data_IF_103973283400
#
_entry.id   IF_103973283400
#
_cell.length_a   1.000
_cell.length_b   1.000
_cell.length_c   1.000
_cell.angle_alpha   90.00
_cell.angle_beta   90.00
_cell.angle_gamma   90.00
#
_symmetry.space_group_name_H-M   'P 1'
#
loop_
_entity.id
_entity.type
_entity.pdbx_description
1 polymer ?
#
# COMPACT_ATOMS: atom_id res chain seq x y z
N UNK A 1 70.50 13.68 3.16
CA UNK A 1 69.21 13.37 3.54
C UNK A 1 67.91 14.07 2.54
N UNK A 2 67.80 13.83 1.25
CA UNK A 2 66.77 13.67 0.88
C UNK A 2 66.86 13.51 -1.14
N UNK A 3 66.03 12.75 -1.36
CA UNK A 3 64.63 12.93 -1.74
C UNK A 3 64.34 12.74 -2.90
N UNK A 4 64.83 11.71 -4.18
CA UNK A 4 64.52 12.01 -5.40
C UNK A 4 62.74 11.30 -5.66
N UNK A 5 62.16 12.80 -5.71
CA UNK A 5 60.93 12.14 -6.70
C UNK A 5 60.68 11.23 -7.90
N UNK A 6 60.13 9.99 -7.97
CA UNK A 6 59.70 10.03 -9.56
C UNK A 6 58.32 10.49 -9.95
N UNK A 7 58.07 10.97 -10.81
CA UNK A 7 56.96 11.16 -12.11
C UNK A 7 55.55 10.31 -11.99
N UNK A 8 54.69 11.22 -11.95
CA UNK A 8 53.92 10.30 -12.08
C UNK A 8 53.12 9.78 -13.23
N UNK A 9 52.72 8.73 -13.36
CA UNK A 9 52.36 7.83 -14.35
C UNK A 9 51.05 8.12 -14.83
N UNK A 10 50.21 8.82 -15.61
CA UNK A 10 48.82 8.89 -15.78
C UNK A 10 48.34 7.27 -16.05
N UNK A 11 47.52 6.36 -15.81
CA UNK A 11 47.30 5.21 -15.76
C UNK A 11 45.91 5.72 -16.45
N UNK A 12 45.27 5.69 -17.64
CA UNK A 12 43.77 5.69 -18.39
C UNK A 12 42.91 5.14 -17.91
N UNK A 13 42.28 5.49 -17.36
CA UNK A 13 40.54 5.27 -17.06
C UNK A 13 40.16 4.55 -18.17
N UNK A 14 39.47 2.94 -17.72
CA UNK A 14 38.72 1.98 -18.66
C UNK A 14 37.54 2.57 -18.91
N UNK A 15 36.68 2.48 -20.32
CA UNK A 15 36.25 3.40 -20.96
C UNK A 15 34.64 2.55 -19.87
N UNK A 16 33.70 3.97 -19.71
CA UNK A 16 32.34 3.62 -19.11
C UNK A 16 31.38 2.45 -20.41
N UNK A 17 31.20 1.44 -19.69
CA UNK A 17 30.05 0.48 -20.60
C UNK A 17 29.08 0.89 -20.43
N UNK A 18 28.48 0.82 -20.93
CA UNK A 18 26.85 1.62 -21.66
C UNK A 18 26.05 1.20 -20.66
N UNK A 19 25.20 2.61 -19.86
CA UNK A 19 24.70 2.38 -19.31
C UNK A 19 23.41 2.06 -19.52
N UNK A 20 22.70 0.83 -19.00
CA UNK A 20 21.65 -0.04 -19.12
C UNK A 20 20.79 1.12 -18.64
N UNK A 21 19.90 1.41 -19.31
CA UNK A 21 18.39 2.08 -19.26
C UNK A 21 17.96 1.12 -18.38
N UNK A 22 17.70 1.08 -17.06
CA UNK A 22 16.65 -0.11 -16.48
C UNK A 22 14.97 0.43 -17.26
N UNK A 23 14.85 -0.11 -18.26
CA UNK A 23 13.28 -0.02 -19.07
C UNK A 23 12.31 -0.08 -17.77
N UNK A 24 11.68 1.00 -17.21
CA UNK A 24 10.48 1.00 -16.62
C UNK A 24 9.78 -0.27 -16.39
N UNK A 25 9.00 -1.18 -15.91
CA UNK A 25 7.94 -2.28 -15.96
C UNK A 25 7.03 -0.83 -15.31
N UNK A 26 5.86 -0.15 -15.85
CA UNK A 26 4.79 0.16 -15.41
C UNK A 26 3.90 -0.69 -14.79
N UNK A 27 4.36 -0.14 -13.63
CA UNK A 27 2.97 -1.39 -12.69
C UNK A 27 1.52 -0.84 -12.87
N UNK A 28 0.86 -1.33 -13.77
CA UNK A 28 -0.47 -1.11 -13.47
C UNK A 28 -1.44 -1.91 -12.45
N UNK A 29 -1.53 -1.29 -11.34
CA UNK A 29 -3.07 -1.37 -10.34
C UNK A 29 -3.73 -0.23 -10.54
N UNK A 30 -4.94 -0.44 -11.17
CA UNK A 30 -5.87 0.58 -11.38
C UNK A 30 -7.05 0.10 -10.50
N UNK A 31 -7.65 0.87 -9.37
CA UNK A 31 -9.40 0.73 -8.66
C UNK A 31 -8.90 2.26 -8.56
N UNK A 32 -8.99 3.39 -8.92
CA UNK A 32 -9.58 5.18 -8.72
C UNK A 32 -11.01 4.84 -8.73
N UNK A 33 -11.41 5.70 -7.45
CA UNK A 33 -12.34 5.89 -6.86
C UNK A 33 -12.34 6.85 -6.33
N UNK A 34 -12.32 8.21 -6.76
CA UNK A 34 -12.05 9.89 -5.80
C UNK A 34 -13.17 10.08 -6.39
N UNK A 35 -13.48 10.61 -4.78
CA UNK A 35 -14.79 11.48 -4.48
C UNK A 35 -14.24 12.69 -4.05
N UNK A 36 -14.45 13.75 -4.56
CA UNK A 36 -14.13 15.12 -4.43
C UNK A 36 -15.29 15.64 -3.79
N UNK A 37 -15.87 16.59 -2.46
CA UNK A 37 -17.11 17.06 -1.59
C UNK A 37 -16.65 17.96 -0.94
N UNK A 38 -17.22 19.32 -1.21
CA UNK A 38 -17.20 20.16 -0.57
C UNK A 38 -18.34 20.64 0.60
N UNK A 39 -18.56 20.95 1.35
CA UNK A 39 -19.13 21.36 2.75
C UNK A 39 -20.62 21.54 2.92
N UNK A 40 -20.63 20.64 3.89
CA UNK A 40 -21.63 21.54 5.02
C UNK A 40 -21.83 20.63 6.11
N UNK A 41 -22.67 21.17 7.12
CA UNK A 41 -22.46 20.41 8.53
C UNK A 41 -23.22 19.35 8.68
N UNK A 42 -23.32 18.33 9.85
CA UNK A 42 -23.72 18.15 10.95
C UNK A 42 -23.72 16.59 11.31
N UNK A 43 -23.00 16.64 12.77
CA UNK A 43 -22.66 15.28 13.79
C UNK A 43 -23.86 14.36 13.44
N UNK A 44 -23.18 12.80 12.64
CA UNK A 44 -23.80 11.32 12.75
C UNK A 44 -22.40 10.63 12.94
N UNK A 45 -22.34 9.61 14.07
CA UNK A 45 -21.56 8.98 14.62
C UNK A 45 -21.00 7.82 13.58
N UNK A 46 -19.88 7.35 13.70
CA UNK A 46 -19.42 5.62 13.24
C UNK A 46 -20.02 4.98 12.41
N UNK A 47 -20.40 5.38 11.44
CA UNK A 47 -20.45 3.98 10.38
C UNK A 47 -20.44 4.28 8.78
N UNK A 48 -19.54 5.16 8.42
CA UNK A 48 -19.36 5.55 7.03
C UNK A 48 -18.54 5.21 5.99
N UNK A 49 -19.12 4.11 5.68
CA UNK A 49 -18.53 3.15 4.64
C UNK A 49 -18.47 3.88 3.34
N UNK A 50 -17.48 4.11 2.63
CA UNK A 50 -17.22 4.52 1.35
C UNK A 50 -18.50 4.04 0.28
N UNK A 51 -19.70 5.11 0.07
CA UNK A 51 -20.71 4.80 -1.18
C UNK A 51 -20.70 7.01 -1.48
N UNK A 52 -20.22 6.91 -1.92
CA UNK A 52 -20.26 8.06 -2.79
C UNK A 52 -19.94 7.97 -4.54
N UNK A 53 -21.82 7.50 -5.24
CA UNK A 53 -21.35 7.65 -6.61
C UNK A 53 -21.50 9.01 -6.86
N UNK A 54 -20.76 9.43 -8.23
CA UNK A 54 -21.17 10.42 -9.06
C UNK A 54 -22.19 10.53 -10.17
N UNK A 55 -23.26 10.85 -10.10
CA UNK A 55 -24.59 10.82 -11.04
C UNK A 55 -24.64 11.65 -12.23
N UNK A 56 -24.11 11.78 -13.01
CA UNK A 56 -23.85 12.65 -14.22
C UNK A 56 -24.69 11.84 -15.27
N UNK A 57 -25.99 12.49 -15.48
CA UNK A 57 -26.86 11.94 -16.23
C UNK A 57 -26.35 13.52 -17.47
N UNK A 58 -25.66 12.45 -18.53
CA UNK A 58 -25.99 12.65 -19.88
C UNK A 58 -27.35 12.80 -20.59
N UNK A 59 -27.61 14.18 -20.87
CA UNK A 59 -28.64 14.68 -21.49
C UNK A 59 -28.08 15.01 -22.28
N UNK A 60 -28.71 14.16 -23.69
CA UNK A 60 -28.94 14.59 -25.00
C UNK A 60 -29.72 15.65 -25.62
N UNK A 61 -28.41 16.95 -25.54
CA UNK A 61 -29.04 18.26 -25.95
C UNK A 61 -28.39 17.91 -27.48
N UNK A 62 -29.20 18.59 -28.37
CA UNK A 62 -29.15 18.33 -29.72
C UNK A 62 -28.44 19.41 -30.09
N UNK A 63 -27.30 18.96 -30.73
CA UNK A 63 -26.19 20.21 -31.12
C UNK A 63 -26.75 20.92 -32.20
N UNK A 64 -27.32 22.03 -32.13
CA UNK A 64 -27.80 23.13 -33.01
C UNK A 64 -26.25 23.81 -33.29
N UNK A 65 -25.77 24.20 -34.59
CA UNK A 65 -23.92 24.35 -35.11
C UNK A 65 -24.32 25.95 -34.75
N UNK A 66 -23.30 26.46 -33.70
CA UNK A 66 -22.47 27.78 -34.16
C UNK A 66 -21.81 28.21 -32.66
N UNK A 67 -20.50 28.16 -32.45
CA UNK A 67 -19.45 28.10 -31.33
C UNK A 67 -20.03 28.97 -29.93
N UNK A 68 -19.20 28.29 -29.33
CA UNK A 68 -19.11 28.91 -27.68
C UNK A 68 -18.97 27.51 -27.05
N UNK A 69 -17.27 27.68 -26.38
CA UNK A 69 -16.91 26.91 -25.32
C UNK A 69 -18.00 26.28 -24.38
N UNK A 70 -18.88 25.45 -24.44
CA UNK A 70 -19.58 24.87 -22.99
C UNK A 70 -18.98 24.72 -22.18
N UNK A 71 -18.53 24.98 -20.72
CA UNK A 71 -18.10 25.18 -19.81
C UNK A 71 -18.50 23.39 -19.01
N UNK A 72 -17.63 23.11 -18.59
CA UNK A 72 -17.79 21.27 -17.68
C UNK A 72 -18.40 22.17 -16.47
N UNK A 73 -19.37 21.28 -15.76
CA UNK A 73 -20.10 21.67 -14.40
C UNK A 73 -19.09 21.85 -13.85
N UNK A 74 -18.94 22.87 -13.07
CA UNK A 74 -17.82 23.15 -11.89
C UNK A 74 -18.40 22.50 -10.18
N UNK A 75 -19.46 21.83 -10.50
CA UNK A 75 -20.02 21.06 -9.33
C UNK A 75 -20.40 19.62 -9.60
N UNK A 76 -20.35 18.86 -8.74
CA UNK A 76 -20.51 17.16 -8.76
C UNK A 76 -21.09 16.76 -7.29
N UNK A 77 -22.31 16.96 -7.45
CA UNK A 77 -23.18 16.22 -6.55
C UNK A 77 -22.89 14.88 -6.08
N UNK A 78 -22.33 14.57 -5.25
CA UNK A 78 -22.29 13.27 -4.97
C UNK A 78 -23.36 12.66 -3.34
N UNK A 79 -24.46 11.91 -3.98
CA UNK A 79 -25.52 11.44 -3.22
C UNK A 79 -25.03 10.15 -2.26
N UNK A 80 -24.81 10.28 -0.86
CA UNK A 80 -25.07 8.85 -0.32
C UNK A 80 -25.80 7.94 -0.78
N UNK A 81 -25.47 6.82 -1.08
CA UNK A 81 -26.73 5.46 -1.27
C UNK A 81 -26.65 4.81 0.41
N UNK A 82 -27.83 4.75 0.39
CA UNK A 82 -29.03 3.66 1.43
C UNK A 82 -28.06 2.44 0.86
N UNK A 83 -27.74 2.25 1.90
CA UNK A 83 -27.59 -0.24 1.57
C UNK A 83 -28.49 -0.60 1.61
N UNK A 84 -28.07 -1.34 0.39
CA UNK A 84 -29.29 -1.76 -0.45
C UNK A 84 -29.27 -3.84 0.09
N UNK A 85 -27.86 -4.05 0.25
CA UNK A 85 -27.27 -5.58 0.99
C UNK A 85 -28.05 -5.48 2.09
N UNK A 86 -28.37 -6.50 3.22
CA UNK A 86 -28.17 -6.64 4.29
C UNK A 86 -27.51 -7.97 4.30
N UNK A 87 -26.70 -7.63 5.26
CA UNK A 87 -25.33 -8.68 5.77
C UNK A 87 -25.71 -9.87 6.08
N UNK A 88 -25.02 -10.69 5.26
CA UNK A 88 -25.14 -12.00 5.24
C UNK A 88 -23.53 -12.36 5.02
N UNK A 89 -22.92 -12.02 6.23
CA UNK A 89 -21.87 -12.40 6.60
C UNK A 89 -21.81 -13.67 7.35
N UNK A 90 -21.42 -14.95 6.65
CA UNK A 90 -21.11 -16.38 6.90
C UNK A 90 -20.36 -16.19 7.96
N UNK A 91 -21.07 -16.48 9.33
CA UNK A 91 -20.48 -16.46 10.51
C UNK A 91 -19.19 -17.68 10.46
N UNK A 92 -18.01 -17.24 10.72
CA UNK A 92 -17.13 -17.89 10.78
C UNK A 92 -15.29 -16.68 11.25
N UNK A 93 -15.28 -15.54 10.51
CA UNK A 93 -13.97 -15.20 10.31
C UNK A 93 -14.16 -13.49 9.38
N UNK A 94 -13.85 -13.00 10.56
CA UNK A 94 -13.49 -11.57 10.27
C UNK A 94 -12.16 -11.71 9.49
N UNK A 95 -12.26 -11.46 8.14
CA UNK A 95 -11.23 -11.50 7.02
C UNK A 95 -11.32 -10.24 6.66
N UNK A 96 -11.50 -9.42 7.62
CA UNK A 96 -11.34 -7.95 7.06
C UNK A 96 -10.09 -6.80 7.96
N UNK A 97 -9.59 -6.02 7.49
CA UNK A 97 -8.61 -5.59 7.77
C UNK A 97 -9.37 -3.45 7.87
N UNK A 98 -9.10 -2.68 8.58
CA UNK A 98 -9.52 -1.52 8.66
C UNK A 98 -7.97 -1.25 7.93
N UNK A 99 -8.22 -0.07 6.89
CA UNK A 99 -7.10 0.65 6.01
C UNK A 99 -6.88 1.90 6.82
N UNK A 100 -6.45 2.74 7.05
CA UNK A 100 -5.65 4.13 7.53
C UNK A 100 -5.11 4.41 6.46
N UNK A 101 -5.44 6.15 5.61
CA UNK A 101 -4.17 6.53 4.88
C UNK A 101 -4.98 7.78 4.03
N UNK A 102 -4.47 7.85 2.64
CA UNK A 102 -5.14 8.98 2.39
C UNK A 102 -4.80 8.87 0.66
N UNK A 103 -5.89 9.39 -0.71
CA UNK A 103 -4.97 8.99 -1.74
C UNK A 103 -3.91 9.72 -2.47
N UNK A 104 -3.42 10.56 -1.32
CA UNK A 104 -2.45 11.37 -1.92
C UNK A 104 -1.12 11.20 -0.95
N UNK A 105 -1.38 10.24 -0.02
CA UNK A 105 -0.42 9.48 0.61
C UNK A 105 -0.66 7.80 0.39
N UNK A 106 -0.11 6.80 1.70
CA UNK A 106 -0.52 5.48 1.68
C UNK A 106 -1.46 4.92 2.17
N UNK A 107 -1.84 4.06 1.86
CA UNK A 107 -2.96 3.32 3.12
C UNK A 107 -2.32 2.50 3.49
N UNK A 108 -2.46 2.73 4.95
CA UNK A 108 -1.67 1.35 5.86
C UNK A 108 -2.73 0.60 6.52
N UNK A 109 -2.30 -1.19 6.73
CA UNK A 109 -3.70 -1.94 7.81
C UNK A 109 -2.68 -2.59 8.77
N UNK A 110 -3.01 -2.69 9.71
CA UNK A 110 -2.47 -3.24 10.99
C UNK A 110 -2.00 -4.80 10.30
N UNK A 111 -0.33 -5.35 11.00
CA UNK A 111 -0.27 -6.50 10.95
C UNK A 111 0.49 -6.69 12.54
N UNK A 112 0.10 -7.66 13.09
CA UNK A 112 0.20 -7.84 14.56
C UNK A 112 1.30 -9.31 14.90
N UNK A 113 2.58 -9.07 15.28
CA UNK A 113 3.54 -9.59 14.97
C UNK A 113 3.55 -10.15 16.82
N UNK A 114 3.72 -11.84 17.43
CA UNK A 114 3.86 -11.36 18.76
C UNK A 114 2.70 -10.71 19.72
N UNK A 115 1.59 -10.74 18.75
CA UNK A 115 0.76 -10.34 19.31
C UNK A 115 1.02 -8.33 19.85
N UNK A 116 2.23 -7.67 19.28
CA UNK A 116 2.75 -6.52 19.18
C UNK A 116 2.16 -5.96 17.47
N UNK A 117 1.25 -4.97 17.76
CA UNK A 117 0.51 -4.28 16.46
C UNK A 117 1.77 -3.59 15.66
N UNK A 118 1.71 -3.28 14.66
CA UNK A 118 2.70 -2.62 13.50
C UNK A 118 1.96 -2.10 12.78
N UNK A 119 1.55 -0.74 12.24
CA UNK A 119 0.83 -0.04 11.08
C UNK A 119 2.00 -0.08 9.83
N UNK A 120 1.45 -0.90 9.01
CA UNK A 120 2.17 -1.11 7.74
C UNK A 120 1.38 -0.74 6.52
N UNK A 121 2.43 0.11 5.37
CA UNK A 121 1.85 -0.13 4.41
C UNK A 121 1.05 -1.05 3.68
N UNK A 122 -0.12 -1.12 2.70
CA UNK A 122 -0.60 -1.90 2.12
C UNK A 122 0.31 -1.64 0.29
N UNK A 123 0.88 -2.28 0.22
CA UNK A 123 1.75 -2.08 -1.34
C UNK A 123 1.64 -3.17 -2.46
N UNK A 124 0.31 -3.18 -3.10
CA UNK A 124 0.13 -3.75 -4.64
C UNK A 124 1.63 -3.71 -5.76
N UNK A 125 2.32 -2.91 -4.94
CA UNK A 125 3.57 -3.06 -6.18
C UNK A 125 5.08 -3.48 -6.01
N UNK A 126 4.87 -4.43 -4.68
CA UNK A 126 5.58 -5.02 -4.34
C UNK A 126 5.42 -6.25 -3.24
N UNK A 127 6.45 -7.14 -3.31
CA UNK A 127 5.93 -8.81 -2.28
C UNK A 127 6.70 -8.87 -1.40
N UNK A 128 7.64 -7.88 -0.53
CA UNK A 128 8.05 -7.84 0.78
C UNK A 128 7.40 -7.87 2.18
N UNK A 129 7.12 -8.36 3.13
CA UNK A 129 7.13 -8.13 4.16
C UNK A 129 7.80 -7.22 5.12
N UNK A 130 8.37 -6.50 5.98
CA UNK A 130 8.91 -5.75 6.52
C UNK A 130 8.45 -4.74 7.49
N UNK A 131 9.25 -4.83 8.37
CA UNK A 131 8.49 -4.01 9.55
C UNK A 131 10.32 -2.99 10.24
N UNK A 132 10.07 -1.79 10.90
CA UNK A 132 10.99 -1.23 11.64
C UNK A 132 12.06 -2.17 12.70
N UNK A 133 13.48 -2.66 12.79
CA UNK A 133 13.59 -3.59 13.28
C UNK A 133 14.66 -2.94 14.49
N UNK A 134 14.77 -1.48 14.53
CA UNK A 134 15.67 -0.58 15.25
C UNK A 134 14.91 0.26 15.78
N UNK A 135 15.44 0.87 17.16
CA UNK A 135 14.85 2.52 17.51
C UNK A 135 15.26 3.57 16.55
N UNK A 136 14.71 4.21 15.78
CA UNK A 136 14.84 5.45 15.31
C UNK A 136 14.18 6.48 15.84
N UNK A 137 14.40 7.81 15.46
CA UNK A 137 14.27 9.31 16.43
C UNK A 137 12.39 9.02 15.72
N UNK A 138 11.84 8.54 14.52
CA UNK A 138 11.05 8.13 13.75
C UNK A 138 10.05 6.49 14.38
N UNK A 139 10.66 5.88 14.53
CA UNK A 139 10.13 4.37 14.56
C UNK A 139 9.60 3.95 15.99
N UNK A 140 9.04 4.77 16.89
CA UNK A 140 8.33 3.96 18.20
C UNK A 140 8.25 2.96 18.67
N UNK A 141 8.07 2.29 17.42
CA UNK A 141 7.61 0.94 17.45
C UNK A 141 8.41 0.30 16.93
N UNK A 142 9.41 -1.05 17.06
CA UNK A 142 10.27 -1.81 16.21
C UNK A 142 9.85 -2.82 16.60
N UNK A 143 10.09 -3.84 15.87
CA UNK A 143 10.30 -5.56 16.06
C UNK A 143 11.74 -5.60 17.05
N UNK A 144 11.59 -6.69 18.12
CA UNK A 144 12.89 -7.06 19.09
C UNK A 144 12.86 -8.08 19.32
N UNK A 145 12.41 -9.07 18.36
CA UNK A 145 12.67 -10.73 18.28
C UNK A 145 13.93 -10.93 17.67
N UNK A 146 14.05 -12.17 16.96
CA UNK A 146 14.87 -12.74 16.03
C UNK A 146 14.93 -12.51 15.07
N UNK A 147 16.21 -12.02 14.54
CA UNK A 147 16.55 -11.67 13.47
C UNK A 147 17.74 -12.42 12.39
N UNK A 148 18.21 -12.88 11.69
CA UNK A 148 19.28 -13.58 11.32
C UNK A 148 20.21 -12.40 10.71
N UNK A 149 21.62 -13.43 10.43
CA UNK A 149 22.65 -12.14 9.52
C UNK A 149 22.74 -12.54 8.86
N UNK A 150 21.60 -12.83 7.72
CA UNK A 150 21.29 -12.56 6.31
C UNK A 150 20.34 -11.17 5.94
N UNK A 151 21.82 -10.00 5.57
CA UNK A 151 21.22 -8.93 4.65
C UNK A 151 20.12 -8.99 3.92
N UNK A 152 19.13 -8.20 3.75
CA UNK A 152 18.45 -7.81 2.61
C UNK A 152 18.54 -6.28 2.23
N UNK A 153 18.04 -5.97 1.09
CA UNK A 153 17.87 -4.53 0.74
C UNK A 153 16.83 -4.05 -0.43
N UNK A 154 16.49 -3.11 -0.46
CA UNK A 154 15.33 -3.32 -1.45
C UNK A 154 15.45 -1.21 -1.79
N UNK A 155 14.90 -1.14 -2.98
CA UNK A 155 14.61 0.29 -4.10
C UNK A 155 13.19 0.38 -3.74
N UNK A 156 12.72 1.32 -3.35
CA UNK A 156 11.46 1.86 -4.06
C UNK A 156 11.42 3.30 -4.67
N UNK A 157 12.01 3.36 -5.51
CA UNK A 157 11.92 5.01 -6.06
C UNK A 157 13.43 5.35 -6.02
N UNK A 158 12.83 6.58 -5.37
CA UNK A 158 13.74 7.12 -4.77
C UNK A 158 14.22 6.95 -3.75
N UNK A 159 13.51 5.84 -2.62
CA UNK A 159 13.59 5.24 -1.42
C UNK A 159 14.17 4.02 -1.42
N UNK A 160 14.92 4.07 -0.20
CA UNK A 160 15.60 2.48 -0.01
C UNK A 160 15.26 2.26 1.91
N UNK A 161 15.28 1.41 1.62
CA UNK A 161 15.90 0.67 2.94
C UNK A 161 16.73 -1.00 3.04
N UNK A 162 17.36 -0.85 4.36
CA UNK A 162 18.17 -2.27 4.64
C UNK A 162 18.18 -2.66 5.88
N UNK A 163 18.46 -3.90 5.79
CA UNK A 163 17.92 -4.70 6.96
C UNK A 163 18.69 -6.10 7.29
N UNK A 164 17.95 -6.53 7.96
CA UNK A 164 18.21 -8.40 8.21
C UNK A 164 16.91 -9.31 7.84
N UNK A 165 16.89 -10.19 7.71
CA UNK A 165 15.67 -11.04 7.38
C UNK A 165 15.35 -11.90 9.13
N UNK A 166 13.78 -11.62 9.16
CA UNK A 166 13.63 -12.05 10.87
C UNK A 166 12.60 -13.22 10.85
N UNK A 167 12.57 -13.91 11.90
CA UNK A 167 11.74 -15.35 11.61
C UNK A 167 11.38 -15.82 12.57
N UNK A 168 9.95 -16.77 12.93
CA UNK A 168 10.11 -17.09 13.95
C UNK A 168 8.92 -16.45 14.93
N UNK A 169 8.64 -15.33 14.73
CA UNK A 169 7.61 -14.83 15.37
C UNK A 169 6.15 -15.03 14.26
N UNK A 170 4.70 -15.44 15.26
CA UNK A 170 3.62 -15.53 15.03
C UNK A 170 3.11 -13.95 14.09
N UNK A 171 2.87 -14.34 12.93
CA UNK A 171 1.98 -13.04 12.52
C UNK A 171 0.88 -13.30 12.00
N UNK A 172 -0.31 -12.48 12.27
CA UNK A 172 -1.56 -12.08 11.91
C UNK A 172 -1.40 -10.77 10.78
N UNK A 173 -2.41 -10.90 9.65
CA UNK A 173 -2.84 -9.81 8.62
C UNK A 173 -4.38 -9.94 8.53
N UNK A 174 -4.56 -8.47 8.69
CA UNK A 174 -6.53 -8.38 8.75
C UNK A 174 -7.33 -9.70 9.25
N UNK A 175 -6.56 -9.72 11.08
CA UNK A 175 -7.85 -10.93 11.59
C UNK A 175 -7.07 -12.24 11.08
N UNK A 176 -6.61 -12.14 9.79
CA UNK A 176 -6.54 -13.71 9.43
C UNK A 176 -4.67 -14.21 10.01
N UNK A 177 -4.46 -15.05 10.56
CA UNK A 177 -3.26 -16.26 10.52
C UNK A 177 -2.55 -16.42 9.52
N UNK A 178 -0.80 -15.80 9.26
CA UNK A 178 0.03 -15.49 8.62
C UNK A 178 0.69 -16.85 8.78
N UNK A 179 0.36 -17.35 10.17
CA UNK A 179 1.91 -18.32 10.58
C UNK A 179 2.85 -17.98 10.87
N UNK A 180 4.31 -18.07 10.80
CA UNK A 180 5.58 -17.57 11.10
C UNK A 180 6.15 -17.24 9.64
N UNK A 181 6.15 -16.74 8.88
CA UNK A 181 6.68 -16.13 7.94
C UNK A 181 7.80 -15.44 7.83
N UNK A 182 9.14 -15.50 7.07
CA UNK A 182 10.53 -14.50 7.33
C UNK A 182 10.09 -13.12 6.58
N UNK A 183 10.32 -12.55 7.21
CA UNK A 183 9.78 -10.69 6.96
C UNK A 183 11.30 -10.07 7.15
N UNK A 184 11.18 -8.93 6.58
CA UNK A 184 12.13 -8.19 6.72
C UNK A 184 12.50 -7.18 7.49
N UNK A 185 13.15 -6.97 9.18
CA UNK A 185 13.60 -6.06 10.00
C UNK A 185 14.42 -5.25 9.06
N UNK A 186 14.00 -3.99 9.11
CA UNK A 186 14.20 -2.48 8.59
C UNK A 186 14.97 -2.25 9.83
N UNK A 187 16.71 -1.69 9.26
CA UNK A 187 17.56 -0.81 10.52
C UNK A 187 17.93 0.20 9.67
N UNK A 188 17.99 0.30 8.46
CA UNK A 188 18.16 1.46 7.63
C UNK A 188 17.16 1.83 6.58
N UNK A 189 17.07 3.05 6.52
CA UNK A 189 15.78 3.34 5.75
C UNK A 189 16.29 4.84 5.16
N UNK A 190 16.14 5.07 3.72
CA UNK A 190 16.41 6.98 3.38
C UNK A 190 15.62 6.81 2.52
N UNK A 191 14.29 8.30 2.67
CA UNK A 191 13.23 8.49 2.24
C UNK A 191 12.08 7.42 1.83
N UNK A 192 12.03 6.32 2.90
CA UNK A 192 11.31 5.06 2.90
C UNK A 192 10.30 5.31 4.50
N UNK A 193 8.99 5.25 4.01
CA UNK A 193 8.12 4.79 5.19
C UNK A 193 8.25 6.68 5.59
N UNK A 194 7.90 7.44 5.39
CA UNK A 194 8.35 8.68 5.84
C UNK A 194 9.42 8.64 7.09
N UNK A 195 10.33 8.09 7.25
CA UNK A 195 11.60 7.56 8.02
C UNK A 195 10.57 7.32 9.49
N UNK A 196 9.43 7.00 9.41
CA UNK A 196 8.69 6.86 10.67
C UNK A 196 8.03 7.46 11.36
N UNK A 197 8.22 8.74 10.41
CA UNK A 197 7.75 10.21 10.79
C UNK A 197 5.85 10.29 10.52
N UNK A 198 5.73 11.85 10.96
CA UNK A 198 3.81 11.33 10.71
C UNK A 198 3.88 12.07 9.11
N UNK A 199 2.90 11.53 8.19
CA UNK A 199 2.84 12.18 7.04
C UNK A 199 2.52 13.45 7.35
N UNK A 200 1.67 13.68 6.48
CA UNK A 200 1.13 15.33 6.43
C UNK A 200 -0.42 15.20 7.05
N UNK A 201 -1.08 13.90 7.09
CA UNK A 201 -1.89 13.29 8.33
C UNK A 201 -2.11 12.72 8.93
N UNK A 202 -0.67 12.91 9.88
CA UNK A 202 -0.37 12.32 10.61
C UNK A 202 -0.01 10.85 11.03
N UNK A 203 -0.10 9.96 9.92
CA UNK A 203 -0.08 8.52 10.14
C UNK A 203 1.21 8.43 10.03
N UNK A 204 1.77 7.29 10.91
CA UNK A 204 3.08 6.53 10.99
C UNK A 204 2.87 5.24 10.35
N UNK A 205 3.83 4.78 9.54
CA UNK A 205 4.08 3.61 8.97
C UNK A 205 5.17 2.99 9.69
N UNK A 206 5.41 1.79 10.02
CA UNK A 206 6.21 1.54 10.44
C UNK A 206 6.95 0.27 10.06
N UNK A 207 6.34 -0.02 8.83
CA UNK A 207 6.50 -1.16 7.73
C UNK A 207 5.95 -1.29 6.20
N UNK A 208 5.91 -1.97 5.96
CA UNK A 208 5.35 -1.91 4.42
C UNK A 208 5.14 -4.10 4.19
N UNK A 209 3.82 -4.35 3.99
CA UNK A 209 3.10 -5.32 3.79
C UNK A 209 2.75 -5.62 1.98
N UNK A 210 4.05 -6.14 0.99
CA UNK A 210 4.03 -6.27 -0.11
C UNK A 210 3.13 -7.26 -0.67
N UNK A 211 1.96 -6.68 -1.40
CA UNK A 211 0.78 -7.89 -1.78
C UNK A 211 1.54 -8.42 -3.26
N UNK A 212 2.11 -7.80 -4.15
CA UNK A 212 2.58 -8.49 -5.73
C UNK A 212 2.84 -9.82 -5.27
N UNK A 213 3.03 -10.62 -6.80
CA UNK A 213 3.43 -11.84 -6.25
C UNK A 213 4.55 -11.92 -6.33
N UNK A 214 4.89 -13.34 -5.76
CA UNK A 214 6.48 -14.06 -5.10
C UNK A 214 7.77 -12.88 -5.94
N UNK A 215 8.02 -13.56 -6.78
CA UNK A 215 8.98 -12.77 -8.02
C UNK A 215 9.52 -11.82 -7.46
N UNK A 216 8.61 -10.86 -7.02
CA UNK A 216 9.47 -9.34 -6.20
C UNK A 216 9.83 -9.55 -5.01
N UNK A 217 10.11 -10.74 -4.45
CA UNK A 217 10.93 -11.24 -3.38
C UNK A 217 12.58 -11.49 -3.51
N UNK A 218 13.34 -10.78 -5.05
CA UNK A 218 14.52 -10.92 -5.59
C UNK A 218 15.27 -11.98 -5.08
N UNK A 219 14.82 -13.25 -4.90
CA UNK A 219 15.32 -14.84 -4.18
C UNK A 219 15.60 -14.67 -2.82
N UNK A 220 15.50 -13.82 -2.13
CA UNK A 220 15.23 -13.70 -0.36
C UNK A 220 14.16 -14.67 -0.26
N UNK A 221 14.38 -15.62 0.88
CA UNK A 221 13.40 -16.65 1.49
C UNK A 221 12.42 -16.49 2.23
N UNK A 222 11.48 -15.74 1.44
CA UNK A 222 10.56 -14.90 2.14
C UNK A 222 9.09 -15.28 0.97
N UNK A 223 8.29 -16.10 2.16
CA UNK A 223 7.14 -16.05 0.90
C UNK A 223 6.20 -14.49 1.16
N UNK A 224 5.12 -13.91 0.51
CA UNK A 224 4.74 -12.69 0.49
C UNK A 224 3.59 -12.94 1.45
N UNK A 225 3.30 -11.96 2.24
CA UNK A 225 2.38 -12.44 3.50
C UNK A 225 0.69 -12.97 3.24
N UNK A 226 0.47 -12.30 2.15
CA UNK A 226 -0.98 -12.44 1.99
C UNK A 226 -0.94 -14.19 1.12
N UNK A 227 0.68 -14.85 0.62
CA UNK A 227 0.22 -16.35 0.09
C UNK A 227 0.66 -16.97 1.47
N UNK A 228 1.24 -16.48 2.57
CA UNK A 228 1.31 -17.07 3.77
C UNK A 228 -0.35 -17.39 4.64
N UNK A 229 -0.79 -16.01 4.41
CA UNK A 229 -2.41 -16.14 4.64
C UNK A 229 -3.27 -17.40 4.03
N UNK A 230 -3.11 -16.83 3.13
CA UNK A 230 -3.64 -18.79 2.21
C UNK A 230 -3.37 -19.70 2.31
N UNK A 231 -2.06 -20.08 2.55
CA UNK A 231 -1.57 -21.53 2.79
C UNK A 231 -2.23 -21.87 4.49
N UNK A 232 -1.80 -20.94 5.18
CA UNK A 232 -2.01 -21.19 6.84
C UNK A 232 -4.00 -21.11 7.08
N UNK A 233 -4.92 -20.12 6.45
CA UNK A 233 -6.07 -20.20 6.67
C UNK A 233 -7.26 -20.94 5.37
N UNK A 234 -6.25 -21.30 4.14
CA UNK A 234 -7.11 -21.88 3.38
C UNK A 234 -8.40 -20.71 2.29
N UNK A 235 -8.26 -19.43 3.09
CA UNK A 235 -8.56 -18.85 2.16
C UNK A 235 -8.63 -18.36 0.61
N UNK A 236 -9.37 -17.90 0.06
CA UNK A 236 -9.51 -17.62 -1.70
C UNK A 236 -8.07 -17.08 -2.09
N UNK A 237 -7.30 -17.05 -2.43
CA UNK A 237 -6.04 -16.55 -3.39
C UNK A 237 -6.84 -15.00 -4.06
N UNK A 238 -7.95 -14.35 -3.34
CA UNK A 238 -7.95 -12.91 -3.67
C UNK A 238 -7.95 -12.53 -2.59
N UNK A 239 -7.91 -10.48 -3.06
CA UNK A 239 -8.18 -9.86 -2.09
C UNK A 239 -8.77 -8.71 -2.39
N UNK A 240 -9.69 -7.87 -1.60
CA UNK A 240 -10.44 -6.39 -2.10
C UNK A 240 -9.95 -5.59 -0.92
N UNK A 241 -9.60 -4.39 -2.22
CA UNK A 241 -9.47 -3.17 -1.15
C UNK A 241 -9.94 -1.83 -1.56
N UNK A 242 -10.94 -1.49 -0.65
CA UNK A 242 -11.60 -0.01 -0.65
C UNK A 242 -10.87 0.69 0.39
N UNK A 243 -10.07 2.04 -0.61
CA UNK A 243 -9.58 3.15 -0.36
C UNK A 243 -10.12 4.09 -0.14
N UNK A 244 -10.86 4.70 0.95
CA UNK A 244 -11.41 6.07 1.02
C UNK A 244 -10.77 7.20 0.60
N UNK A 245 -10.96 7.88 -0.36
CA UNK A 245 -10.31 9.15 -0.29
C UNK A 245 -10.98 10.12 0.75
N UNK A 246 -10.18 11.19 0.89
CA UNK A 246 -10.09 12.52 2.51
C UNK A 246 -11.20 13.36 2.03
N UNK A 247 -12.10 13.24 3.20
CA UNK A 247 -13.32 14.09 3.74
C UNK A 247 -13.52 14.72 3.96
N UNK A 248 -12.09 15.68 3.91
CA UNK A 248 -11.79 17.31 4.38
C UNK A 248 -11.75 17.11 5.85
N UNK A 249 -12.17 16.53 6.77
CA UNK A 249 -12.42 16.73 8.05
C UNK A 249 -11.30 15.40 8.95
N UNK A 250 -11.76 14.32 8.07
CA UNK A 250 -11.31 13.10 9.04
C UNK A 250 -9.78 12.31 8.16
N UNK A 251 -9.17 11.73 8.77
CA UNK A 251 -8.10 10.40 8.29
C UNK A 251 -9.18 9.22 7.10
N UNK A 252 -8.48 9.52 6.28
CA UNK A 252 -9.17 8.83 4.88
C UNK A 252 -9.26 7.51 5.53
N UNK A 253 -9.99 6.40 5.43
CA UNK A 253 -10.22 5.15 5.89
C UNK A 253 -10.89 4.19 4.66
N UNK A 254 -10.30 2.91 4.83
CA UNK A 254 -11.00 2.10 4.14
C UNK A 254 -10.90 0.59 4.61
N UNK A 255 -11.02 -0.65 3.85
CA UNK A 255 -11.15 -1.93 4.18
C UNK A 255 -10.19 -2.55 3.32
N UNK A 256 -9.67 -3.83 3.62
CA UNK A 256 -8.92 -5.12 3.11
C UNK A 256 -9.96 -5.70 3.58
N UNK A 257 -10.41 -6.78 2.22
CA UNK A 257 -10.51 -8.09 2.44
C UNK A 257 -10.08 -9.03 1.88
N UNK A 258 -9.44 -9.86 2.94
CA UNK A 258 -8.36 -10.88 2.13
C UNK A 258 -9.56 -12.43 2.19
N UNK A 259 -9.87 -13.17 0.71
CA UNK A 259 -10.19 -14.15 0.32
C UNK A 259 -11.79 -13.80 -0.47
N UNK A 260 -11.70 -12.30 -0.82
CA UNK A 260 -12.95 -12.12 -1.61
C UNK A 260 -12.96 -10.23 -1.67
N UNK A 261 -14.04 -10.37 -2.11
CA UNK A 261 -14.40 -8.92 -1.90
C UNK A 261 -15.79 -8.66 -1.50
N UNK A 262 -16.28 -7.37 -0.71
CA UNK A 262 -17.16 -6.76 0.21
C UNK A 262 -18.70 -6.35 -0.78
N UNK A 263 -19.45 -7.03 -0.89
CA UNK A 263 -20.28 -6.77 -1.57
C UNK A 263 -21.18 -5.46 -1.40
N UNK A 264 -20.88 -5.40 0.14
CA UNK A 264 -21.37 -3.58 0.36
C UNK A 264 -20.30 -2.68 0.71
N UNK A 265 -18.81 -2.46 -0.03
CA UNK A 265 -18.33 -1.79 -0.07
C UNK A 265 -18.09 -1.21 -2.06
N UNK A 266 -18.74 -1.72 -2.67
CA UNK A 266 -19.21 -1.47 -4.22
C UNK A 266 -20.91 -1.19 -4.70
N UNK A 267 -21.00 -0.48 -5.75
CA UNK A 267 -22.29 -1.01 -6.54
C UNK A 267 -21.73 -1.15 -8.27
N UNK A 268 -22.75 -1.53 -8.41
CA UNK A 268 -22.78 -2.51 -10.32
C UNK A 268 -21.93 -3.94 -10.11
N UNK A 269 -21.50 -4.00 -10.93
CA UNK A 269 -20.63 -5.12 -11.45
C UNK A 269 -19.09 -5.07 -12.04
N UNK A 270 -18.69 -5.65 -11.11
CA UNK A 270 -16.89 -5.85 -11.20
C UNK A 270 -16.15 -5.78 -12.76
N UNK A 271 -15.70 -5.87 -13.30
CA UNK A 271 -15.01 -5.60 -14.15
C UNK A 271 -13.90 -6.46 -14.35
N UNK A 272 -13.30 -7.27 -14.82
CA UNK A 272 -12.12 -7.71 -14.77
C UNK A 272 -11.06 -7.85 -15.93
N UNK A 273 -9.54 -7.48 -15.72
CA UNK A 273 -8.89 -7.46 -16.81
C UNK A 273 -7.94 -8.66 -16.50
N UNK A 274 -7.45 -9.18 -17.59
CA UNK A 274 -6.16 -10.11 -17.12
C UNK A 274 -5.07 -9.65 -16.14
N UNK A 275 -4.25 -10.08 -15.66
CA UNK A 275 -2.95 -9.83 -14.94
C UNK A 275 -2.19 -9.90 -16.78
N UNK A 276 -1.16 -8.75 -16.77
CA UNK A 276 -0.45 -8.86 -17.67
C UNK A 276 1.41 -8.82 -17.57
N UNK A 277 2.39 -9.32 -18.00
CA UNK A 277 3.67 -9.15 -17.74
C UNK A 277 3.79 -7.69 -17.97
#
# INVERSE_FOLDING_TARGET
RTGLLPRRRFLASPPAGPSAFAMFPRIVALLLAAALATEDRAALAADEVCVLQMDSRKGLANVTKHGASKWLPTSITLKKLRRRHPHRGTPGHDNSGKLEGAAFADYSAAVTINGKKFEAIVDTGSSVFAVAARAGEGCKRYYTGHCTDTNISMQYGSGSWSGKICNGADVTFAGMKAGRPNFGGITEQRNFLTDCTKDAEGIVSQGIVGMAYPVLTLGYAMTPLFDSVVEQTGVANIFGMQCCGWSGHHRAHGQINLGGVDSMLYTGELQYTPVTR
#
